data_IF_755521427456
#
_entry.id   IF_755521427456
#
_cell.length_a   1.000
_cell.length_b   1.000
_cell.length_c   1.000
_cell.angle_alpha   90.00
_cell.angle_beta   90.00
_cell.angle_gamma   90.00
#
_symmetry.space_group_name_H-M   'P 1'
#
loop_
_entity.id
_entity.type
_entity.pdbx_description
1 polymer ?
#
# COMPACT_ATOMS: atom_id res chain seq x y z
N UNK A 1 -26.86 -71.86 -19.36
CA UNK A 1 -26.95 -71.16 -18.23
C UNK A 1 -26.20 -69.90 -17.79
N UNK A 2 -26.73 -68.21 -17.06
CA UNK A 2 -26.22 -67.35 -16.22
C UNK A 2 -26.13 -66.46 -17.31
N UNK A 3 -27.34 -65.72 -17.61
CA UNK A 3 -27.43 -64.32 -17.82
C UNK A 3 -26.70 -63.54 -16.75
N UNK A 4 -25.99 -61.95 -17.03
CA UNK A 4 -26.19 -61.19 -16.34
C UNK A 4 -24.67 -60.63 -16.36
N UNK A 5 -24.59 -59.21 -16.88
CA UNK A 5 -23.60 -58.14 -16.87
C UNK A 5 -24.04 -56.74 -17.04
N UNK A 6 -25.05 -56.28 -16.94
CA UNK A 6 -25.92 -54.91 -16.71
C UNK A 6 -24.95 -54.21 -16.40
N UNK A 7 -24.12 -52.90 -17.53
CA UNK A 7 -23.81 -51.85 -16.65
C UNK A 7 -24.34 -50.47 -17.43
N UNK A 8 -24.47 -49.79 -16.19
CA UNK A 8 -25.62 -48.36 -17.00
C UNK A 8 -24.51 -47.72 -17.56
N UNK A 9 -25.19 -47.10 -18.72
CA UNK A 9 -24.43 -45.70 -19.52
C UNK A 9 -24.70 -44.49 -18.12
N UNK A 10 -23.95 -43.70 -17.59
CA UNK A 10 -24.18 -42.42 -16.96
C UNK A 10 -23.95 -41.49 -17.29
N UNK A 11 -24.81 -40.96 -17.76
CA UNK A 11 -24.92 -39.77 -18.20
C UNK A 11 -24.86 -38.54 -17.59
N UNK A 12 -23.80 -37.48 -17.69
CA UNK A 12 -24.03 -36.08 -17.44
C UNK A 12 -23.80 -35.78 -15.68
N UNK A 13 -22.97 -34.96 -15.31
CA UNK A 13 -23.04 -33.61 -14.62
C UNK A 13 -21.75 -33.31 -14.47
N UNK A 14 -21.40 -32.45 -15.75
CA UNK A 14 -20.16 -31.84 -15.10
C UNK A 14 -20.48 -30.29 -14.35
N UNK A 15 -20.37 -30.04 -13.24
CA UNK A 15 -20.18 -29.36 -12.42
C UNK A 15 -19.37 -28.18 -12.60
N UNK A 16 -20.35 -27.05 -13.36
CA UNK A 16 -19.11 -26.16 -13.63
C UNK A 16 -18.81 -25.29 -12.18
N UNK A 17 -17.43 -26.34 -11.63
CA UNK A 17 -17.63 -24.97 -10.49
C UNK A 17 -16.83 -23.63 -10.96
N UNK A 18 -17.71 -22.73 -11.12
CA UNK A 18 -17.34 -21.29 -10.88
C UNK A 18 -17.18 -20.93 -9.70
N UNK A 19 -16.02 -21.32 -9.40
CA UNK A 19 -15.62 -20.51 -7.87
C UNK A 19 -15.28 -19.02 -8.56
N UNK A 20 -15.58 -17.89 -8.32
CA UNK A 20 -15.56 -16.80 -8.90
C UNK A 20 -14.05 -16.36 -7.77
N UNK A 21 -13.41 -16.29 -8.45
CA UNK A 21 -12.04 -15.95 -8.00
C UNK A 21 -12.41 -14.45 -7.43
N UNK A 22 -12.70 -14.04 -5.95
CA UNK A 22 -12.84 -12.29 -6.18
C UNK A 22 -11.34 -12.25 -6.58
N UNK A 23 -10.59 -11.74 -7.47
CA UNK A 23 -9.21 -11.05 -7.87
C UNK A 23 -8.95 -10.69 -6.53
N UNK A 24 -7.54 -11.40 -5.92
CA UNK A 24 -6.95 -10.52 -5.01
C UNK A 24 -6.49 -9.68 -5.54
N UNK A 25 -6.59 -8.04 -5.11
CA UNK A 25 -5.78 -7.12 -5.79
C UNK A 25 -4.37 -7.59 -6.09
N UNK A 26 -3.86 -7.36 -7.57
CA UNK A 26 -2.56 -7.89 -7.71
C UNK A 26 -1.60 -6.96 -6.80
N UNK A 27 -0.80 -7.68 -6.10
CA UNK A 27 0.22 -7.18 -5.03
C UNK A 27 1.01 -5.77 -5.56
N UNK A 28 1.31 -4.97 -5.01
CA UNK A 28 1.61 -3.58 -5.90
C UNK A 28 3.15 -4.33 -6.11
N UNK A 29 3.80 -3.63 -6.65
CA UNK A 29 4.64 -4.29 -7.99
C UNK A 29 5.75 -3.02 -6.91
N UNK A 30 6.18 -2.71 -6.00
CA UNK A 30 6.98 -1.84 -5.49
C UNK A 30 5.86 -1.88 -4.02
N UNK A 31 6.78 -2.78 -2.85
CA UNK A 31 6.35 -2.93 -1.58
C UNK A 31 6.05 -1.46 -0.58
N UNK A 32 6.01 -0.65 -1.35
CA UNK A 32 5.74 0.66 -0.15
C UNK A 32 4.51 1.18 -1.87
N UNK A 33 4.10 1.19 -2.86
CA UNK A 33 3.56 1.80 -3.61
C UNK A 33 2.10 0.77 -3.90
N UNK A 34 1.45 0.21 -2.57
CA UNK A 34 0.05 -0.13 -2.19
C UNK A 34 -1.11 0.42 -2.82
N UNK A 35 -2.12 0.11 -3.11
CA UNK A 35 -3.30 0.99 -3.94
C UNK A 35 -3.94 1.93 -3.15
N UNK A 36 -3.56 3.00 -3.64
CA UNK A 36 -4.52 4.23 -2.56
C UNK A 36 -5.77 4.21 -2.62
N UNK A 37 -6.68 3.75 -1.64
CA UNK A 37 -8.36 4.10 -1.77
C UNK A 37 -8.72 5.37 -1.71
N UNK A 38 -7.66 6.68 -2.00
CA UNK A 38 -8.08 7.90 -2.08
C UNK A 38 -9.00 8.32 -3.24
N UNK A 39 -9.77 9.31 -3.16
CA UNK A 39 -11.11 9.10 -4.10
C UNK A 39 -10.43 10.59 -5.03
N UNK A 40 -10.46 10.69 -5.96
CA UNK A 40 -9.68 11.76 -6.81
C UNK A 40 -11.07 12.66 -7.54
N UNK A 41 -10.68 13.81 -7.92
CA UNK A 41 -12.00 15.06 -8.60
C UNK A 41 -11.72 14.29 -9.92
N UNK A 42 -12.48 13.76 -10.78
CA UNK A 42 -12.19 13.66 -12.33
C UNK A 42 -12.13 14.47 -13.06
N UNK A 43 -12.77 16.05 -12.36
CA UNK A 43 -12.99 17.03 -13.29
C UNK A 43 -11.25 17.69 -12.83
N UNK A 44 -10.46 17.46 -11.81
CA UNK A 44 -9.35 18.03 -11.96
C UNK A 44 -7.90 17.74 -12.69
N UNK A 45 -6.97 18.16 -12.62
CA UNK A 45 -5.93 16.96 -13.76
C UNK A 45 -4.72 17.30 -12.25
N UNK A 46 -4.37 16.11 -12.39
CA UNK A 46 -3.20 15.75 -11.36
C UNK A 46 -1.66 15.34 -11.92
N UNK A 47 -1.05 16.06 -10.82
CA UNK A 47 0.45 15.65 -11.91
C UNK A 47 0.86 14.40 -10.78
N UNK A 48 2.62 13.87 -10.88
CA UNK A 48 3.04 13.16 -9.82
C UNK A 48 4.05 13.60 -9.63
N UNK A 49 4.91 12.99 -8.22
CA UNK A 49 6.62 13.40 -7.50
C UNK A 49 6.50 11.59 -7.24
N UNK A 50 7.97 11.70 -7.36
CA UNK A 50 8.82 10.36 -7.14
C UNK A 50 9.46 10.17 -5.58
N UNK A 51 9.32 9.71 -4.96
CA UNK A 51 10.64 9.79 -3.48
C UNK A 51 11.68 8.90 -4.02
N UNK A 52 12.59 8.78 -2.82
CA UNK A 52 13.95 7.83 -3.05
C UNK A 52 13.70 6.71 -2.75
N UNK A 53 12.33 6.44 -2.62
CA UNK A 53 12.01 5.11 -2.19
C UNK A 53 11.10 3.99 -3.59
N UNK A 54 10.85 5.19 -4.52
CA UNK A 54 10.38 5.00 -5.70
C UNK A 54 8.53 5.59 -5.33
N UNK A 55 8.52 5.66 -4.25
CA UNK A 55 6.48 5.74 -4.08
C UNK A 55 6.08 6.97 -4.80
N UNK A 56 5.27 6.83 -5.53
CA UNK A 56 4.45 7.68 -6.77
C UNK A 56 3.32 7.90 -5.93
N UNK A 57 3.36 9.70 -6.01
CA UNK A 57 2.24 10.27 -5.38
C UNK A 57 1.49 11.43 -6.51
N UNK A 58 0.73 11.27 -6.57
CA UNK A 58 -0.66 12.22 -7.14
C UNK A 58 -0.11 14.15 -7.09
N UNK A 59 -0.02 14.90 -7.30
CA UNK A 59 0.32 16.15 -7.15
C UNK A 59 -1.01 16.59 -7.11
N UNK A 60 -1.54 18.08 -7.19
CA UNK A 60 -2.23 19.20 -7.28
C UNK A 60 -1.72 20.69 -7.68
N UNK A 61 -1.90 21.35 -8.89
CA UNK A 61 -1.50 22.59 -8.92
C UNK A 61 -2.83 23.35 -8.67
N UNK A 62 -2.36 24.39 -6.67
CA UNK A 62 -3.15 25.41 -6.58
C UNK A 62 -2.85 26.74 -6.38
N UNK A 63 -3.43 27.23 -7.15
CA UNK A 63 -2.56 29.09 -7.36
C UNK A 63 -1.37 28.73 -8.23
N UNK A 64 -0.44 29.18 -7.56
CA UNK A 64 0.42 29.37 -8.44
C UNK A 64 2.03 27.98 -7.33
N UNK A 65 1.11 26.94 -6.77
CA UNK A 65 2.17 25.99 -5.97
C UNK A 65 1.48 25.06 -6.60
N UNK A 66 2.65 23.46 -6.61
CA UNK A 66 2.09 22.27 -6.56
C UNK A 66 1.92 21.34 -5.15
N UNK A 67 0.73 20.81 -5.00
CA UNK A 67 0.52 20.37 -4.03
C UNK A 67 0.90 18.96 -3.60
N UNK A 68 1.19 18.02 -2.44
CA UNK A 68 1.20 16.63 -2.68
C UNK A 68 -0.87 16.61 -2.88
N UNK A 69 -1.49 15.39 -3.63
CA UNK A 69 -2.46 15.26 -3.40
C UNK A 69 -3.18 13.90 -2.59
N UNK A 70 -1.66 13.46 -1.93
CA UNK A 70 -1.69 12.40 -0.98
C UNK A 70 -0.30 12.27 0.02
N UNK A 71 -0.81 11.44 0.87
CA UNK A 71 0.34 11.07 2.37
C UNK A 71 1.55 11.02 2.01
N UNK A 72 2.12 11.25 2.71
CA UNK A 72 3.53 10.43 2.56
C UNK A 72 3.66 9.38 3.09
N UNK A 73 4.76 8.64 2.27
CA UNK A 73 5.05 7.30 3.04
C UNK A 73 6.46 6.39 2.59
N UNK A 74 7.60 8.17 2.54
CA UNK A 74 8.93 7.35 2.31
C UNK A 74 9.38 6.76 3.35
N UNK A 75 10.61 5.76 3.83
CA UNK A 75 11.38 5.15 4.61
C UNK A 75 12.94 5.64 4.41
N UNK A 76 13.45 6.20 3.59
CA UNK A 76 14.27 6.83 3.79
C UNK A 76 14.71 8.32 3.84
N UNK A 77 16.01 8.98 3.89
CA UNK A 77 15.82 10.25 3.44
C UNK A 77 16.64 10.70 2.25
N UNK A 78 16.25 11.63 1.94
CA UNK A 78 16.45 11.98 0.43
C UNK A 78 17.92 11.77 0.66
N UNK A 79 19.38 11.42 1.32
CA UNK A 79 20.87 10.70 0.87
C UNK A 79 20.85 9.50 1.19
N UNK A 80 19.56 8.61 1.09
CA UNK A 80 19.33 7.39 0.93
C UNK A 80 19.73 6.39 2.76
N UNK A 81 19.77 7.16 3.54
CA UNK A 81 19.32 6.77 4.78
C UNK A 81 18.98 6.34 5.45
N UNK A 82 18.54 5.17 5.92
CA UNK A 82 17.16 4.41 6.76
C UNK A 82 16.38 5.40 8.11
N UNK A 83 14.83 5.94 7.80
CA UNK A 83 14.41 6.09 9.18
C UNK A 83 14.07 4.79 10.09
N UNK A 84 14.61 4.86 11.37
CA UNK A 84 13.85 3.46 11.80
C UNK A 84 12.51 3.60 11.93
N UNK A 85 12.12 2.09 11.72
CA UNK A 85 10.46 2.02 12.05
C UNK A 85 10.30 1.52 13.33
N UNK A 86 9.40 2.14 14.54
CA UNK A 86 9.53 1.97 15.58
C UNK A 86 7.86 2.02 15.84
N UNK A 87 7.79 1.15 16.58
CA UNK A 87 6.41 0.51 16.83
C UNK A 87 5.76 0.18 18.25
N UNK A 88 6.76 0.42 18.99
CA UNK A 88 6.80 0.31 20.91
C UNK A 88 6.35 1.87 21.34
N UNK A 89 5.28 1.53 22.12
CA UNK A 89 4.98 2.61 22.39
C UNK A 89 5.94 3.65 23.68
N UNK A 90 6.29 2.64 24.34
CA UNK A 90 7.20 3.18 25.33
C UNK A 90 8.54 3.55 24.57
N UNK A 91 8.87 2.63 24.02
CA UNK A 91 10.72 3.55 23.18
C UNK A 91 9.85 4.90 22.29
N UNK A 92 8.75 4.62 21.47
CA UNK A 92 8.45 6.03 20.79
C UNK A 92 8.30 7.28 21.91
N UNK A 93 7.88 7.30 22.93
CA UNK A 93 7.77 8.04 24.08
C UNK A 93 8.73 8.53 24.18
N UNK A 94 10.18 7.80 24.30
CA UNK A 94 11.25 8.29 25.34
C UNK A 94 12.20 8.46 24.12
N UNK A 95 11.83 8.35 22.61
CA UNK A 95 13.02 8.49 21.33
C UNK A 95 13.35 10.25 21.70
N UNK A 96 14.29 10.24 21.10
CA UNK A 96 15.24 11.71 21.21
C UNK A 96 15.93 12.39 19.49
N UNK A 97 15.74 10.26 18.90
CA UNK A 97 16.21 10.24 17.31
C UNK A 97 15.08 10.48 16.32
N UNK A 98 15.48 10.16 14.92
CA UNK A 98 14.10 9.92 14.03
C UNK A 98 13.61 8.52 14.29
N UNK A 99 12.46 8.74 13.84
CA UNK A 99 11.40 7.63 13.52
C UNK A 99 10.51 7.33 12.71
N UNK A 100 9.77 6.81 12.26
CA UNK A 100 8.46 6.59 11.92
C UNK A 100 7.84 5.19 11.80
N UNK A 101 6.22 5.47 11.60
CA UNK A 101 5.94 4.18 12.22
C UNK A 101 4.20 4.23 11.48
N UNK A 102 3.56 3.27 11.47
CA UNK A 102 2.21 3.06 10.57
C UNK A 102 1.32 3.43 11.43
N UNK A 103 -0.09 3.74 11.37
CA UNK A 103 -1.26 3.76 11.69
C UNK A 103 -1.57 2.31 12.26
N UNK A 104 -1.84 2.21 13.68
CA UNK A 104 -2.12 0.93 14.05
C UNK A 104 -0.79 -0.63 13.70
N UNK A 105 0.17 0.44 13.24
CA UNK A 105 1.47 -0.40 13.31
C UNK A 105 1.03 -1.66 12.02
N UNK A 106 0.45 -0.80 11.09
CA UNK A 106 -0.29 -2.14 10.00
C UNK A 106 0.79 -2.20 9.14
N UNK A 107 0.88 -3.71 8.41
CA UNK A 107 1.75 -3.63 7.07
C UNK A 107 1.32 -3.98 6.11
N UNK A 108 -0.80 -3.44 5.94
CA UNK A 108 -0.86 -3.46 5.23
C UNK A 108 -0.59 -2.55 4.24
N UNK A 109 -0.61 -2.66 2.84
CA UNK A 109 0.21 -1.96 1.49
C UNK A 109 -0.71 -0.89 1.70
N UNK A 110 -1.94 -1.53 1.45
CA UNK A 110 -3.24 -0.56 0.53
C UNK A 110 -3.27 0.53 1.61
N UNK A 111 -3.29 0.04 2.89
CA UNK A 111 -3.67 1.20 4.09
C UNK A 111 -2.75 1.89 4.20
N UNK A 112 -1.13 1.80 4.19
CA UNK A 112 0.04 2.67 4.22
C UNK A 112 -0.14 3.73 3.01
N UNK A 113 -0.82 2.86 1.92
CA UNK A 113 -0.45 4.13 0.39
C UNK A 113 -2.00 4.80 0.65
N UNK A 114 -3.11 4.91 1.26
CA UNK A 114 -4.19 5.81 1.14
C UNK A 114 -3.79 6.74 2.82
N UNK A 115 -3.48 6.40 3.86
CA UNK A 115 -2.99 7.22 4.79
C UNK A 115 -1.52 7.55 5.52
N UNK A 116 -0.95 6.91 4.53
CA UNK A 116 0.52 7.61 4.44
C UNK A 116 1.43 6.25 5.34
N UNK A 117 2.73 7.31 6.05
CA UNK A 117 3.59 7.20 7.44
C UNK A 117 3.40 8.43 8.16
N UNK A 118 3.62 7.72 9.59
CA UNK A 118 3.92 9.39 10.82
C UNK A 118 5.18 9.26 11.19
N UNK A 119 5.53 10.37 11.10
CA UNK A 119 6.65 10.60 11.32
C UNK A 119 6.72 11.89 13.08
N UNK A 120 8.22 10.93 13.33
CA UNK A 120 8.36 12.05 14.86
C UNK A 120 8.86 13.64 14.40
N UNK A 121 8.63 14.38 15.56
CA UNK A 121 9.54 15.72 15.23
C UNK A 121 11.35 15.43 14.47
N UNK A 122 11.60 14.61 15.28
CA UNK A 122 13.37 14.32 14.95
C UNK A 122 13.50 14.16 12.83
N UNK A 123 12.20 13.40 12.51
CA UNK A 123 12.92 12.81 11.46
C UNK A 123 12.33 14.00 10.50
N UNK A 124 11.51 14.60 10.82
CA UNK A 124 10.91 16.30 10.07
C UNK A 124 12.16 17.18 10.40
N UNK A 125 12.44 17.42 11.16
CA UNK A 125 13.24 18.49 11.70
C UNK A 125 14.75 17.59 11.21
N UNK A 126 15.36 17.04 10.31
CA UNK A 126 16.31 16.22 10.23
C UNK A 126 16.73 17.04 9.09
N UNK A 127 18.00 17.80 9.12
CA UNK A 127 18.71 18.39 7.68
C UNK A 127 18.81 17.13 6.18
N UNK A 128 18.84 16.13 6.53
CA UNK A 128 18.93 14.89 5.43
C UNK A 128 17.58 14.80 4.76
N UNK A 129 16.68 15.79 5.31
CA UNK A 129 15.52 15.77 5.03
C UNK A 129 14.51 14.48 4.03
N UNK A 130 13.17 14.23 4.36
CA UNK A 130 12.11 13.22 4.09
C UNK A 130 11.61 13.40 2.42
#
# INVERSE_FOLDING_TARGET
>A
MKIKGMVLIFIAVVSINFTACKKKPLKPDNPLNGRTTAVFNPNKTYGTVTDIDGNVYKTIVIGNQTWMAENLRVTHYQNGDTIPNVTDNTTWKDLSTDAYCNYNNTTDLDTIATYGRLYNWYAVNDTRGL
#
